data_IF_563518977576
#
_entry.id   IF_563518977576
#
_cell.length_a   1.000
_cell.length_b   1.000
_cell.length_c   1.000
_cell.angle_alpha   90.00
_cell.angle_beta   90.00
_cell.angle_gamma   90.00
#
_symmetry.space_group_name_H-M   'P 1'
#
loop_
_entity.id
_entity.type
_entity.pdbx_description
1 polymer ?
#
# COMPACT_ATOMS: atom_id res chain seq x y z
N UNK A 1 -9.89 7.22 27.50
CA UNK A 1 -8.78 6.58 26.35
C UNK A 1 -7.30 7.34 27.36
N UNK A 2 -6.37 6.39 27.27
CA UNK A 2 -4.78 6.90 27.88
C UNK A 2 -3.97 7.42 26.84
N UNK A 3 -3.65 8.87 27.43
CA UNK A 3 -3.49 10.13 26.70
C UNK A 3 -2.31 9.81 26.19
N UNK A 4 -1.28 8.53 25.73
CA UNK A 4 -0.11 8.22 25.86
C UNK A 4 0.20 6.97 24.63
N UNK A 5 -1.42 6.56 24.15
CA UNK A 5 -1.05 5.44 23.08
C UNK A 5 -0.99 6.34 21.38
N UNK A 6 0.15 5.80 21.06
CA UNK A 6 0.86 6.25 20.10
C UNK A 6 0.87 5.00 18.69
N UNK A 7 0.19 5.60 17.71
CA UNK A 7 0.25 4.90 16.65
C UNK A 7 0.94 5.71 15.43
N UNK A 8 1.75 4.76 14.87
CA UNK A 8 2.26 5.74 13.81
C UNK A 8 2.02 4.49 12.20
N UNK A 9 1.24 5.57 11.37
CA UNK A 9 1.02 5.20 9.66
C UNK A 9 1.86 5.65 8.73
N UNK A 10 2.52 4.97 7.89
CA UNK A 10 3.70 4.92 7.30
C UNK A 10 3.15 4.85 6.11
N UNK A 11 3.23 5.55 4.82
CA UNK A 11 3.38 5.50 3.51
C UNK A 11 1.52 5.52 3.58
N UNK A 12 0.61 6.53 3.84
CA UNK A 12 -0.47 7.02 4.51
C UNK A 12 -1.05 7.26 3.27
N UNK A 13 -0.61 7.57 2.38
CA UNK A 13 -0.84 8.45 1.03
C UNK A 13 -2.34 9.48 1.40
N UNK A 14 -3.12 9.60 0.95
CA UNK A 14 -4.54 10.52 1.33
C UNK A 14 -5.31 9.67 2.90
N UNK A 15 -4.90 8.23 2.72
CA UNK A 15 -5.61 7.48 4.16
C UNK A 15 -5.06 7.34 4.92
N UNK A 16 -5.39 8.47 6.02
CA UNK A 16 -4.56 8.67 7.18
C UNK A 16 -6.21 9.12 8.53
N UNK A 17 -6.05 8.83 9.42
CA UNK A 17 -6.62 9.28 10.61
C UNK A 17 -5.67 10.57 11.63
N UNK A 18 -6.16 11.54 11.84
CA UNK A 18 -5.85 12.24 12.35
C UNK A 18 -5.16 12.21 13.60
N UNK A 19 -5.52 11.24 14.39
CA UNK A 19 -5.11 10.93 15.53
C UNK A 19 -3.82 9.96 16.07
N UNK A 20 -3.83 9.20 14.67
CA UNK A 20 -2.25 8.72 14.20
C UNK A 20 -0.96 10.21 14.04
N UNK A 21 0.24 9.74 14.11
CA UNK A 21 1.02 10.33 13.69
C UNK A 21 1.72 9.56 11.84
N UNK A 22 1.45 10.67 11.12
CA UNK A 22 1.16 9.76 9.90
C UNK A 22 1.91 10.11 8.81
N UNK A 23 2.97 9.58 7.90
CA UNK A 23 4.19 9.99 7.38
C UNK A 23 4.04 9.47 6.30
N UNK A 24 4.57 10.00 4.64
CA UNK A 24 4.40 9.90 3.51
C UNK A 24 5.81 10.13 2.98
N UNK A 25 5.94 10.01 1.83
CA UNK A 25 7.05 10.41 0.55
C UNK A 25 7.05 11.83 0.59
N UNK A 26 5.15 11.99 0.01
CA UNK A 26 5.05 13.78 0.11
C UNK A 26 3.97 14.17 1.23
N UNK A 27 3.96 15.16 0.89
CA UNK A 27 3.08 16.03 2.11
C UNK A 27 1.34 15.88 1.66
N UNK A 28 0.65 14.39 1.69
CA UNK A 28 -0.57 14.75 1.09
C UNK A 28 -1.45 14.75 1.80
N UNK A 29 -1.38 15.67 3.56
CA UNK A 29 -2.40 16.58 3.88
C UNK A 29 -1.39 17.79 5.07
N UNK A 30 -2.37 17.88 5.61
CA UNK A 30 -1.79 19.19 6.58
C UNK A 30 -1.03 18.31 7.76
N UNK A 31 -1.38 17.16 8.07
CA UNK A 31 -1.32 16.19 9.57
C UNK A 31 -0.23 15.49 8.90
N UNK A 32 0.11 15.22 7.32
CA UNK A 32 0.63 14.46 7.21
C UNK A 32 2.72 14.79 6.93
N UNK A 33 3.26 14.16 7.66
CA UNK A 33 4.91 14.50 7.67
C UNK A 33 5.79 13.93 6.36
N UNK A 34 6.48 14.87 5.38
CA UNK A 34 6.74 14.38 4.49
C UNK A 34 8.29 13.69 4.74
N UNK A 35 8.42 12.71 4.24
CA UNK A 35 9.66 11.69 4.95
C UNK A 35 9.79 10.73 3.58
N UNK A 36 11.20 10.59 3.63
CA UNK A 36 11.97 9.08 2.59
C UNK A 36 11.78 7.75 3.51
N UNK A 37 11.20 6.87 4.05
CA UNK A 37 11.27 5.86 4.21
C UNK A 37 12.99 4.92 4.35
N UNK A 38 13.71 5.46 3.19
CA UNK A 38 14.64 4.72 2.54
C UNK A 38 15.83 5.33 3.78
N UNK A 39 15.56 6.43 4.19
CA UNK A 39 16.45 7.16 5.38
C UNK A 39 16.24 6.56 6.72
N UNK A 40 15.30 5.82 6.76
CA UNK A 40 15.02 5.22 8.10
C UNK A 40 13.59 6.04 8.81
N UNK A 41 13.07 6.04 9.64
CA UNK A 41 11.74 6.46 10.36
C UNK A 41 12.49 7.63 11.54
N UNK A 42 12.20 9.02 11.40
CA UNK A 42 12.71 9.80 11.86
C UNK A 42 12.01 10.13 13.54
N UNK A 43 12.20 8.97 14.30
CA UNK A 43 11.28 9.10 15.92
C UNK A 43 12.42 8.23 16.28
N UNK A 44 12.50 8.17 17.42
CA UNK A 44 13.13 7.82 18.84
C UNK A 44 12.69 5.91 18.88
N UNK A 45 13.49 4.86 19.62
CA UNK A 45 13.22 4.01 19.53
C UNK A 45 12.09 3.85 20.71
N UNK A 46 11.21 2.80 20.47
CA UNK A 46 10.23 2.43 21.31
C UNK A 46 9.26 3.45 21.66
N UNK A 47 8.60 4.38 20.62
CA UNK A 47 7.69 5.06 20.80
C UNK A 47 6.55 5.36 20.31
N UNK A 48 6.44 3.89 20.02
CA UNK A 48 4.84 4.23 19.29
C UNK A 48 4.63 2.17 19.96
N UNK A 49 3.44 2.17 20.16
CA UNK A 49 2.31 1.14 20.36
C UNK A 49 1.60 0.51 19.09
N UNK A 50 1.48 0.96 18.10
CA UNK A 50 1.05 0.53 16.81
C UNK A 50 2.40 0.84 15.69
N UNK A 51 2.79 0.22 14.70
CA UNK A 51 3.34 0.95 13.85
C UNK A 51 2.33 -0.19 12.27
N UNK A 52 2.22 0.80 11.47
CA UNK A 52 1.04 0.38 10.56
C UNK A 52 2.04 0.48 8.92
N UNK A 53 1.67 -0.08 7.88
CA UNK A 53 1.69 0.25 6.47
C UNK A 53 1.16 -0.75 5.87
N UNK A 54 0.57 -0.58 4.96
CA UNK A 54 -0.27 -0.67 4.03
C UNK A 54 0.24 -0.70 2.25
N UNK A 55 0.41 -1.54 1.67
CA UNK A 55 1.49 -1.41 0.06
C UNK A 55 2.31 -0.33 0.23
N UNK A 56 2.97 -0.66 1.13
CA UNK A 56 4.27 0.01 1.35
C UNK A 56 5.53 -1.09 1.29
N UNK A 57 5.91 -1.65 1.68
CA UNK A 57 7.00 -3.22 1.45
C UNK A 57 7.43 -3.57 0.19
N UNK A 58 6.52 -3.83 -0.35
CA UNK A 58 6.25 -4.34 -1.79
C UNK A 58 6.98 -3.18 -3.25
N UNK A 59 7.20 -2.18 -2.48
CA UNK A 59 8.10 -0.89 -3.47
C UNK A 59 9.37 -0.55 -2.86
N UNK A 60 10.17 -1.50 -1.88
CA UNK A 60 11.51 -1.53 -1.50
C UNK A 60 12.04 -2.69 -2.08
N UNK A 61 13.18 -2.73 -2.92
CA UNK A 61 14.28 -3.49 -2.95
C UNK A 61 14.37 -4.32 -1.88
N UNK A 62 15.18 -5.60 -2.19
CA UNK A 62 14.99 -6.96 -0.69
C UNK A 62 15.72 -6.07 0.55
N UNK A 63 16.78 -5.58 0.35
CA UNK A 63 18.46 -5.01 0.85
C UNK A 63 16.98 -4.03 1.93
N UNK A 64 16.55 -2.76 1.55
CA UNK A 64 15.91 -1.84 1.98
C UNK A 64 14.58 -1.93 3.02
N UNK A 65 14.01 -3.22 2.14
CA UNK A 65 12.52 -3.37 2.52
C UNK A 65 13.29 -4.32 4.18
N UNK A 66 14.08 -5.29 3.94
CA UNK A 66 14.99 -5.42 5.63
C UNK A 66 15.32 -4.67 6.23
N UNK A 67 15.70 -3.22 6.09
CA UNK A 67 15.60 -2.13 6.92
C UNK A 67 14.71 -1.14 7.66
N UNK A 68 13.72 -1.50 6.59
CA UNK A 68 12.32 -0.62 6.76
C UNK A 68 11.77 -1.34 7.93
N UNK A 69 11.92 -2.89 7.70
CA UNK A 69 11.24 -3.58 8.48
C UNK A 69 11.82 -3.42 9.95
N UNK A 70 13.39 -3.41 10.24
CA UNK A 70 14.18 -3.48 11.48
C UNK A 70 13.74 -1.24 12.01
N UNK A 71 14.05 -0.91 11.04
CA UNK A 71 13.06 0.62 11.98
C UNK A 71 11.53 0.48 12.12
N UNK A 72 10.74 0.06 11.55
CA UNK A 72 9.64 -0.42 12.33
C UNK A 72 9.40 -1.17 13.63
N UNK A 73 10.22 -2.19 13.57
CA UNK A 73 10.41 -3.07 14.76
C UNK A 73 11.18 -1.98 15.98
N UNK A 74 12.43 -0.94 15.45
CA UNK A 74 12.78 0.16 16.42
C UNK A 74 12.17 0.79 16.93
N UNK A 75 11.55 1.47 16.53
CA UNK A 75 10.08 2.22 16.92
C UNK A 75 9.26 2.00 18.08
N UNK A 76 8.79 0.87 17.43
CA UNK A 76 7.92 -0.01 18.23
C UNK A 76 8.49 -0.31 19.70
N UNK A 77 6.91 0.25 20.55
CA UNK A 77 7.45 -0.16 22.31
C UNK A 77 7.75 -1.56 21.96
N UNK A 78 8.16 -2.24 23.58
CA UNK A 78 7.80 -3.56 23.71
C UNK A 78 6.51 -3.74 24.25
N UNK A 79 5.86 -5.37 23.40
CA UNK A 79 4.78 -5.78 22.95
C UNK A 79 3.77 -4.74 22.63
N UNK A 80 4.44 -3.75 21.33
CA UNK A 80 3.73 -3.06 20.27
C UNK A 80 3.51 -4.36 19.27
N UNK A 81 2.45 -3.47 18.50
CA UNK A 81 1.86 -4.22 17.18
C UNK A 81 2.26 -3.63 16.04
N UNK A 82 2.94 -4.54 15.13
CA UNK A 82 3.52 -4.19 13.85
C UNK A 82 2.15 -4.66 13.13
N UNK A 83 1.60 -4.00 12.58
CA UNK A 83 0.91 -4.67 11.35
C UNK A 83 0.97 -4.21 9.92
N UNK A 84 1.03 -4.97 8.71
CA UNK A 84 1.24 -5.04 7.85
C UNK A 84 0.81 -5.50 6.82
N UNK A 85 0.52 -5.00 5.71
CA UNK A 85 -0.64 -5.33 4.80
C UNK A 85 0.24 -5.08 3.15
N UNK A 86 0.49 -6.07 2.32
CA UNK A 86 0.89 -6.13 1.50
C UNK A 86 -0.07 -7.00 0.51
N UNK A 87 -0.40 -6.69 -1.21
CA UNK A 87 -0.77 -7.24 -2.33
C UNK A 87 -0.57 -8.97 -1.81
N UNK A 88 -1.76 -9.78 -1.97
CA UNK A 88 -1.47 -11.13 -1.78
C UNK A 88 -1.67 -11.79 -3.28
N UNK A 89 -0.13 -12.21 -3.62
CA UNK A 89 0.01 -12.42 -4.89
C UNK A 89 -0.55 -13.99 -5.59
N UNK A 90 -0.96 -14.67 -4.51
CA UNK A 90 -1.47 -16.06 -4.71
C UNK A 90 -2.76 -15.37 -5.53
N UNK A 91 -3.53 -14.76 -4.63
CA UNK A 91 -4.84 -14.08 -4.81
C UNK A 91 -4.91 -13.43 -6.13
N UNK A 92 -3.89 -12.73 -6.60
CA UNK A 92 -3.88 -11.90 -8.00
C UNK A 92 -3.44 -12.91 -9.20
N UNK A 93 -2.87 -14.15 -9.16
CA UNK A 93 -2.51 -14.82 -9.76
C UNK A 93 -3.32 -15.68 -10.03
N UNK A 94 -4.39 -16.46 -9.45
CA UNK A 94 -5.60 -17.03 -9.18
C UNK A 94 -6.60 -16.25 -9.86
N UNK A 95 -6.72 -14.64 -9.82
CA UNK A 95 -7.71 -13.81 -10.50
C UNK A 95 -6.80 -13.92 -11.94
N UNK A 96 -6.25 -13.72 -12.06
CA UNK A 96 -5.17 -13.11 -13.60
C UNK A 96 -5.73 -14.90 -14.56
N UNK A 97 -5.72 -15.66 -13.87
CA UNK A 97 -6.21 -17.20 -14.95
C UNK A 97 -7.81 -16.81 -14.86
N UNK A 98 -8.43 -16.93 -13.70
CA UNK A 98 -9.85 -16.93 -14.14
C UNK A 98 -10.65 -16.03 -15.10
N UNK A 99 -9.91 -14.63 -15.04
CA UNK A 99 -10.43 -13.48 -16.33
C UNK A 99 -9.58 -13.83 -16.90
N UNK A 100 -8.90 -14.32 -17.48
CA UNK A 100 -8.02 -14.92 -18.74
C UNK A 100 -9.03 -15.92 -19.16
N UNK A 101 -9.41 -16.95 -19.30
CA UNK A 101 -10.32 -17.64 -19.54
C UNK A 101 -11.55 -17.36 -19.79
N UNK A 102 -12.11 -16.47 -18.80
CA UNK A 102 -13.74 -15.69 -18.87
C UNK A 102 -13.48 -15.00 -20.55
N UNK A 103 -12.70 -13.90 -20.17
CA UNK A 103 -12.27 -13.11 -21.25
C UNK A 103 -12.10 -13.65 -22.73
N UNK A 104 -11.24 -14.95 -22.92
CA UNK A 104 -11.28 -15.58 -23.72
C UNK A 104 -12.44 -16.05 -24.30
N UNK A 105 -13.74 -16.14 -23.66
CA UNK A 105 -15.01 -16.49 -24.18
C UNK A 105 -15.94 -15.54 -24.10
N UNK A 106 -15.15 -14.67 -24.17
CA UNK A 106 -16.19 -13.34 -24.67
C UNK A 106 -16.81 -12.53 -23.68
N UNK A 107 -15.98 -12.61 -22.32
CA UNK A 107 -16.41 -12.06 -21.37
C UNK A 107 -16.80 -10.93 -21.17
N UNK A 108 -16.75 -9.61 -21.83
CA UNK A 108 -15.95 -8.59 -21.78
C UNK A 108 -15.87 -7.67 -20.36
N UNK A 109 -16.45 -7.55 -19.25
CA UNK A 109 -16.31 -7.69 -17.99
C UNK A 109 -15.02 -8.26 -17.81
N UNK A 110 -15.10 -9.60 -17.69
CA UNK A 110 -13.69 -10.09 -17.44
C UNK A 110 -12.23 -9.76 -18.41
N UNK A 111 -12.31 -9.11 -19.59
CA UNK A 111 -11.49 -8.47 -20.03
C UNK A 111 -10.92 -7.09 -19.64
N UNK A 112 -11.87 -6.95 -18.81
CA UNK A 112 -11.19 -5.62 -18.18
C UNK A 112 -11.09 -5.78 -16.90
N UNK A 113 -11.15 -6.43 -16.09
CA UNK A 113 -10.63 -7.53 -15.10
C UNK A 113 -9.45 -7.86 -15.16
N UNK A 114 -9.13 -8.71 -16.02
CA UNK A 114 -8.16 -8.90 -16.73
C UNK A 114 -6.83 -7.99 -17.09
N UNK A 115 -7.24 -7.21 -17.74
CA UNK A 115 -6.06 -5.70 -17.89
C UNK A 115 -6.02 -5.22 -16.64
N UNK A 116 -6.57 -5.36 -15.73
CA UNK A 116 -6.28 -4.90 -14.01
C UNK A 116 -5.49 -5.89 -13.36
N UNK A 117 -5.68 -6.86 -13.59
CA UNK A 117 -4.67 -8.01 -13.32
C UNK A 117 -3.50 -8.24 -13.33
N UNK A 118 -3.19 -8.22 -14.75
CA UNK A 118 -1.68 -7.37 -15.44
C UNK A 118 -1.11 -6.29 -14.96
N UNK A 119 -1.92 -5.29 -14.97
CA UNK A 119 -1.32 -4.24 -13.78
C UNK A 119 -0.66 -4.15 -12.57
N UNK A 120 -1.67 -5.04 -11.90
CA UNK A 120 -1.56 -5.49 -10.52
C UNK A 120 0.09 -6.27 -9.91
N UNK A 121 -0.31 -6.78 -11.44
CA UNK A 121 1.08 -8.04 -11.38
C UNK A 121 2.30 -7.35 -11.58
N UNK A 122 2.35 -6.08 -12.52
CA UNK A 122 3.59 -6.18 -13.26
C UNK A 122 4.03 -4.58 -13.19
N UNK A 123 2.83 -3.52 -12.39
CA UNK A 123 3.16 -2.48 -12.85
C UNK A 123 4.12 -1.72 -11.85
N UNK A 124 3.51 -2.44 -10.63
CA UNK A 124 4.63 -2.39 -9.52
C UNK A 124 5.93 -2.34 -9.51
N UNK A 125 6.50 -3.66 -10.37
CA UNK A 125 7.98 -3.96 -10.56
C UNK A 125 8.46 -3.06 -11.27
N UNK A 126 8.01 -2.84 -12.61
CA UNK A 126 8.41 -2.52 -13.53
C UNK A 126 8.77 -0.23 -13.47
N UNK A 127 7.38 -0.30 -12.72
CA UNK A 127 7.38 1.54 -12.58
C UNK A 127 7.99 1.91 -11.75
N UNK A 128 8.73 3.54 -12.92
CA UNK A 128 9.32 4.19 -12.55
C UNK A 128 9.14 5.41 -11.89
N UNK A 129 7.57 5.68 -12.07
CA UNK A 129 7.10 6.65 -10.63
C UNK A 129 6.09 6.16 -9.90
N UNK A 130 5.80 7.13 -8.89
CA UNK A 130 4.76 6.67 -7.95
C UNK A 130 3.67 6.27 -8.64
N UNK A 131 2.67 5.22 -7.92
CA UNK A 131 1.48 4.47 -8.55
C UNK A 131 1.99 4.05 -9.95
N UNK A 132 2.87 4.23 -11.12
CA UNK A 132 2.89 3.49 -12.07
C UNK A 132 1.76 4.46 -13.54
N UNK A 133 1.28 3.32 -13.94
CA UNK A 133 -0.27 3.35 -15.21
C UNK A 133 -1.41 3.08 -14.78
N UNK A 134 -0.87 2.27 -12.84
CA UNK A 134 -2.26 2.01 -11.80
C UNK A 134 -3.13 3.32 -11.56
N UNK A 135 -2.53 4.82 -11.72
CA UNK A 135 -3.59 5.43 -11.24
C UNK A 135 -4.07 6.09 -12.81
N UNK A 136 -3.57 6.16 -14.11
CA UNK A 136 -3.67 6.37 -15.23
C UNK A 136 -5.47 5.42 -15.39
N UNK A 137 -5.27 3.85 -14.52
CA UNK A 137 -6.11 2.70 -15.20
C UNK A 137 -7.19 3.09 -15.07
N UNK A 138 -7.43 3.63 -13.45
CA UNK A 138 -7.85 3.70 -12.17
C UNK A 138 -8.81 5.19 -12.70
N UNK A 139 -8.26 6.18 -13.30
CA UNK A 139 -8.99 7.34 -13.90
C UNK A 139 -9.82 6.79 -14.92
N UNK A 140 -9.72 5.94 -15.56
CA UNK A 140 -10.46 5.73 -16.69
C UNK A 140 -11.48 4.75 -16.42
N UNK A 141 -11.70 4.15 -15.08
CA UNK A 141 -12.87 3.48 -14.53
C UNK A 141 -13.74 4.72 -13.92
N UNK A 142 -13.87 5.71 -13.67
CA UNK A 142 -14.97 6.74 -13.22
C UNK A 142 -15.59 6.30 -14.48
N UNK A 143 -15.30 6.06 -15.48
CA UNK A 143 -16.29 6.56 -16.63
C UNK A 143 -17.44 5.14 -17.14
N UNK A 144 -17.10 4.07 -16.74
CA UNK A 144 -17.31 2.68 -17.25
C UNK A 144 -17.91 1.62 -16.66
N UNK A 145 -18.10 1.85 -15.22
CA UNK A 145 -18.03 0.77 -14.59
C UNK A 145 -18.37 1.05 -12.86
N UNK A 146 -19.24 0.49 -12.56
CA UNK A 146 -19.37 0.11 -11.24
C UNK A 146 -18.55 -0.95 -10.59
N UNK A 147 -17.05 -1.00 -10.47
CA UNK A 147 -16.56 -1.93 -10.04
C UNK A 147 -16.44 -1.39 -8.76
N UNK A 148 -16.72 -2.12 -7.42
CA UNK A 148 -17.04 -1.68 -6.09
C UNK A 148 -15.18 -1.86 -5.92
N UNK A 149 -14.04 -1.23 -5.66
CA UNK A 149 -12.84 -1.24 -5.17
C UNK A 149 -13.50 -1.25 -3.49
N UNK A 150 -14.26 -1.83 -3.51
CA UNK A 150 -14.08 -2.09 -1.60
C UNK A 150 -13.15 -2.63 -1.00
N UNK A 151 -12.59 -3.72 -1.62
CA UNK A 151 -11.93 -4.95 -1.09
C UNK A 151 -10.24 -4.86 -1.19
N UNK A 152 -10.12 -3.88 -2.01
CA UNK A 152 -8.08 -3.63 -2.49
C UNK A 152 -7.76 -2.66 -1.65
N UNK A 153 -8.42 -1.87 -0.74
CA UNK A 153 -8.12 -0.43 0.34
C UNK A 153 -7.99 -1.14 1.67
#
# INVERSE_FOLDING_TARGET
MNSDFKMLNLGCGKRYHNNWVNLDFTKTGETVIAHNLVMGIPFSDNSFDVVYHSHVLEHFGKRDGEKFIQECYRVLKASGILRVAVPDLEQIARNYLITLEKARDGDEESLYNHEWMVLEMYDQVVRTKSVGELAAFLERETIILGFHIKNVL
#
